data_IF_156127718486
#
_entry.id   IF_156127718486
#
_cell.length_a   1.000
_cell.length_b   1.000
_cell.length_c   1.000
_cell.angle_alpha   90.00
_cell.angle_beta   90.00
_cell.angle_gamma   90.00
#
_symmetry.space_group_name_H-M   'P 1'
#
loop_
_entity.id
_entity.type
_entity.pdbx_description
1 polymer ?
#
# COMPACT_ATOMS: atom_id res chain seq x y z
N UNK A 1 9.71 -12.43 21.86
CA UNK A 1 9.90 -11.28 20.71
C UNK A 1 9.95 -10.14 22.26
N UNK A 2 10.27 -9.06 21.95
CA UNK A 2 9.77 -7.87 22.69
C UNK A 2 8.59 -7.30 22.51
N UNK A 3 7.18 -6.80 23.32
CA UNK A 3 6.40 -6.37 22.83
C UNK A 3 6.64 -4.90 23.13
N UNK A 4 6.50 -4.52 21.59
CA UNK A 4 6.32 -3.39 20.85
C UNK A 4 4.91 -2.76 21.12
N UNK A 5 4.74 -1.25 21.24
CA UNK A 5 3.53 -0.35 21.13
C UNK A 5 3.60 0.07 21.03
N UNK A 6 2.69 0.97 19.93
CA UNK A 6 2.68 2.55 18.55
C UNK A 6 1.51 2.63 19.10
N UNK A 7 1.22 4.39 19.75
CA UNK A 7 0.06 4.82 19.86
C UNK A 7 -0.32 5.54 18.92
N UNK A 8 -1.16 5.39 18.08
CA UNK A 8 -1.33 5.82 16.61
C UNK A 8 -2.98 5.73 16.52
N UNK A 9 -3.84 7.17 16.17
CA UNK A 9 -4.79 7.50 15.60
C UNK A 9 -5.10 6.85 14.40
N UNK A 10 -6.27 6.13 14.29
CA UNK A 10 -7.00 5.58 13.09
C UNK A 10 -8.31 6.05 12.75
N UNK A 11 -8.19 6.51 11.21
CA UNK A 11 -9.42 7.03 10.36
C UNK A 11 -10.45 5.38 10.27
N UNK A 12 -11.43 5.74 10.71
CA UNK A 12 -12.75 4.74 10.68
C UNK A 12 -13.30 5.39 9.50
N UNK A 13 -13.39 3.88 8.68
CA UNK A 13 -14.24 3.95 7.26
C UNK A 13 -15.26 2.84 7.41
N UNK A 14 -16.27 2.85 7.67
CA UNK A 14 -17.85 3.04 8.08
C UNK A 14 -18.48 1.63 7.11
N UNK A 15 -17.95 1.72 5.97
CA UNK A 15 -17.98 0.48 4.59
C UNK A 15 -17.49 -0.31 4.43
N UNK A 16 -15.87 -0.45 4.67
CA UNK A 16 -15.32 -1.24 4.30
C UNK A 16 -15.47 -2.17 4.40
N UNK A 17 -14.83 -2.95 3.14
CA UNK A 17 -15.13 -4.71 3.23
C UNK A 17 -14.38 -5.29 3.38
N UNK A 18 -13.92 -6.28 4.12
CA UNK A 18 -12.84 -7.06 4.77
C UNK A 18 -11.83 -6.51 5.82
N UNK A 19 -12.53 -5.50 6.76
CA UNK A 19 -11.82 -4.56 7.94
C UNK A 19 -10.67 -5.13 7.49
N UNK A 20 -9.60 -5.06 6.38
CA UNK A 20 -8.30 -4.74 6.40
C UNK A 20 -8.02 -3.13 6.69
N UNK A 21 -6.96 -2.73 7.53
CA UNK A 21 -6.53 -1.49 7.72
C UNK A 21 -5.53 -1.65 7.35
N UNK A 22 -5.43 -0.29 6.69
CA UNK A 22 -4.20 0.25 5.86
C UNK A 22 -3.51 1.28 6.56
N UNK A 23 -2.50 0.85 6.72
CA UNK A 23 -1.07 1.12 7.42
C UNK A 23 -0.44 2.28 6.79
N UNK A 24 -0.77 3.75 6.84
CA UNK A 24 0.10 4.71 6.20
C UNK A 24 1.47 4.79 6.40
N UNK A 25 1.93 5.87 6.14
CA UNK A 25 3.64 6.08 6.25
C UNK A 25 3.60 6.65 7.97
N UNK A 26 3.04 7.25 7.94
CA UNK A 26 2.29 7.72 9.74
C UNK A 26 2.75 6.51 10.30
N UNK A 27 2.19 5.92 10.39
CA UNK A 27 2.18 4.41 11.30
C UNK A 27 3.54 3.27 10.75
N UNK A 28 3.97 3.89 9.73
CA UNK A 28 5.59 3.15 9.40
C UNK A 28 6.58 3.57 10.25
N UNK A 29 6.80 5.25 10.27
CA UNK A 29 7.64 6.09 11.00
C UNK A 29 7.66 5.47 12.11
N UNK A 30 6.64 5.68 12.65
CA UNK A 30 6.06 5.55 14.27
C UNK A 30 6.48 4.38 14.80
N UNK A 31 5.95 3.29 14.27
CA UNK A 31 6.55 1.96 14.53
C UNK A 31 8.14 2.08 14.16
N UNK A 32 9.08 2.59 13.38
CA UNK A 32 10.20 2.41 13.04
C UNK A 32 10.35 1.20 12.02
N UNK A 33 9.52 0.80 11.20
CA UNK A 33 9.51 -0.39 9.80
C UNK A 33 9.69 0.36 8.87
N UNK A 34 10.88 -0.39 8.05
CA UNK A 34 11.54 0.00 7.00
C UNK A 34 11.42 -1.94 6.02
N UNK A 35 10.92 -1.37 5.02
CA UNK A 35 10.13 -2.33 3.30
C UNK A 35 11.28 -2.09 3.49
N UNK A 36 11.64 -3.55 2.76
CA UNK A 36 12.83 -3.57 1.87
C UNK A 36 12.02 -4.53 0.50
N UNK A 37 11.50 -3.65 -0.19
CA UNK A 37 10.55 -4.30 -1.62
C UNK A 37 11.47 -5.22 -2.50
N UNK A 38 12.57 -4.90 -2.68
CA UNK A 38 13.62 -5.82 -2.98
C UNK A 38 13.46 -7.17 -2.62
N UNK A 39 13.63 -7.33 -1.35
CA UNK A 39 14.23 -8.52 -0.66
C UNK A 39 12.19 -8.86 -0.23
N UNK A 40 11.69 -8.66 -0.63
CA UNK A 40 10.04 -8.99 -0.02
C UNK A 40 10.12 -8.82 1.69
N UNK A 41 10.90 -7.96 2.49
CA UNK A 41 10.58 -7.96 3.79
C UNK A 41 10.51 -6.90 4.27
N UNK A 42 9.91 -6.91 5.76
CA UNK A 42 10.40 -5.22 6.28
C UNK A 42 11.00 -6.02 7.74
N UNK A 43 11.63 -5.06 8.40
CA UNK A 43 12.31 -4.41 9.76
C UNK A 43 12.28 -3.50 10.42
N UNK A 44 12.36 -3.97 11.79
CA UNK A 44 12.58 -2.71 12.43
C UNK A 44 14.21 -1.83 12.44
N UNK A 45 13.83 -0.60 12.25
CA UNK A 45 15.25 0.40 12.04
C UNK A 45 16.68 0.08 12.81
N UNK A 46 15.77 -0.10 14.29
CA UNK A 46 16.86 -0.63 15.37
C UNK A 46 17.21 -2.42 15.59
N UNK A 47 16.74 -2.81 14.49
CA UNK A 47 17.32 -4.47 14.50
C UNK A 47 16.73 -4.44 12.78
N UNK A 48 17.94 -4.41 12.29
CA UNK A 48 17.99 -4.64 10.84
C UNK A 48 18.09 -6.13 10.47
N UNK A 49 18.70 -6.81 11.27
CA UNK A 49 19.33 -8.53 11.21
C UNK A 49 18.24 -9.09 11.24
N UNK A 50 16.80 -8.61 12.02
CA UNK A 50 16.03 -9.44 11.93
C UNK A 50 14.81 -9.37 11.10
N UNK A 51 14.59 -10.10 10.31
CA UNK A 51 13.68 -9.78 9.14
C UNK A 51 12.10 -10.38 9.05
N UNK A 52 11.35 -10.14 8.65
CA UNK A 52 10.04 -10.39 8.66
C UNK A 52 9.89 -10.17 7.05
N UNK A 53 8.86 -11.62 6.79
CA UNK A 53 9.06 -11.67 5.06
C UNK A 53 7.50 -10.72 5.03
N UNK A 54 7.19 -10.32 3.71
CA UNK A 54 6.60 -9.77 3.19
C UNK A 54 4.93 -11.48 3.51
N UNK A 55 3.51 -10.51 3.88
CA UNK A 55 2.91 -12.23 4.29
C UNK A 55 2.71 -12.61 2.53
N UNK A 56 2.41 -14.14 2.60
CA UNK A 56 2.04 -14.79 1.38
C UNK A 56 0.80 -14.72 1.06
N UNK A 57 0.10 -13.52 0.09
CA UNK A 57 -0.87 -13.36 -0.69
C UNK A 57 -1.10 -15.11 -0.74
N UNK A 58 -2.25 -15.46 0.05
CA UNK A 58 -3.42 -16.62 0.09
C UNK A 58 -3.95 -16.09 -1.06
N UNK A 59 -3.65 -16.46 -2.56
CA UNK A 59 -4.11 -17.01 -3.94
C UNK A 59 -5.14 -17.91 -3.62
N UNK A 60 -6.16 -17.61 -3.13
CA UNK A 60 -7.57 -18.34 -3.30
C UNK A 60 -7.99 -17.90 -4.64
N UNK A 61 -7.67 -19.32 -5.58
CA UNK A 61 -7.96 -19.59 -6.84
C UNK A 61 -9.55 -19.13 -6.77
N UNK A 62 -9.97 -17.54 -6.44
CA UNK A 62 -11.76 -17.31 -7.11
C UNK A 62 -11.87 -15.85 -7.68
N UNK A 63 -10.76 -15.50 -8.38
CA UNK A 63 -10.76 -14.56 -8.61
C UNK A 63 -9.87 -14.20 -10.24
N UNK A 64 -9.36 -15.44 -10.86
CA UNK A 64 -8.82 -15.40 -12.04
C UNK A 64 -9.74 -14.50 -13.00
N UNK A 65 -10.94 -14.45 -12.66
CA UNK A 65 -11.83 -13.74 -13.58
C UNK A 65 -12.20 -12.14 -13.23
N UNK A 66 -10.93 -11.39 -12.37
CA UNK A 66 -11.65 -9.98 -11.95
C UNK A 66 -10.31 -9.37 -11.75
N UNK A 67 -8.93 -9.86 -12.20
CA UNK A 67 -7.55 -9.39 -12.36
C UNK A 67 -8.50 -8.90 -14.18
N UNK A 68 -9.16 -7.93 -14.35
CA UNK A 68 -9.18 -7.19 -15.05
C UNK A 68 -8.40 -5.76 -14.42
N UNK A 69 -7.27 -6.03 -15.04
CA UNK A 69 -6.08 -4.81 -14.72
C UNK A 69 -6.82 -3.71 -14.23
N UNK A 70 -6.91 -3.09 -12.63
CA UNK A 70 -7.10 -2.25 -12.57
C UNK A 70 -5.43 -1.35 -12.76
N UNK A 71 -5.60 -1.28 -14.19
CA UNK A 71 -5.30 0.07 -14.20
C UNK A 71 -5.81 1.40 -13.60
N UNK A 72 -5.07 2.05 -12.90
CA UNK A 72 -5.56 2.90 -12.19
C UNK A 72 -6.44 4.24 -13.05
N UNK A 73 -7.51 3.77 -13.61
CA UNK A 73 -8.74 4.54 -14.60
C UNK A 73 -9.13 5.55 -12.97
N UNK A 74 -8.41 6.74 -13.07
CA UNK A 74 -9.06 8.03 -12.57
C UNK A 74 -10.05 7.59 -13.56
N UNK A 75 -11.22 8.13 -12.33
CA UNK A 75 -12.81 8.03 -13.20
C UNK A 75 -12.51 9.29 -13.96
N UNK A 76 -12.62 9.48 -15.35
CA UNK A 76 -13.53 10.59 -15.83
C UNK A 76 -14.70 11.26 -14.76
N UNK A 77 -14.44 11.98 -13.37
CA UNK A 77 -15.50 12.84 -12.79
C UNK A 77 -15.85 14.10 -14.03
N UNK A 78 -17.11 13.84 -14.48
CA UNK A 78 -17.07 14.84 -15.20
C UNK A 78 -16.99 16.11 -14.72
N UNK A 79 -15.61 17.08 -14.98
CA UNK A 79 -15.39 18.27 -15.59
C UNK A 79 -13.23 17.37 -15.47
N UNK A 80 -13.25 18.01 -16.87
CA UNK A 80 -12.29 18.31 -17.61
C UNK A 80 -11.04 17.12 -17.95
N UNK A 81 -10.86 16.13 -18.89
CA UNK A 81 -9.91 15.35 -19.01
C UNK A 81 -8.71 15.56 -19.10
N UNK A 82 -7.65 15.09 -18.84
CA UNK A 82 -6.55 15.62 -19.20
C UNK A 82 -5.62 16.05 -20.38
N UNK A 83 -5.27 16.88 -20.58
CA UNK A 83 -4.68 17.65 -22.08
C UNK A 83 -3.56 16.87 -22.36
N UNK A 84 -3.51 16.57 -23.81
CA UNK A 84 -2.37 15.83 -24.58
C UNK A 84 -0.97 16.35 -23.58
N UNK A 85 -0.76 17.57 -23.29
CA UNK A 85 0.24 18.01 -22.62
C UNK A 85 1.01 17.43 -21.30
N UNK A 86 -0.24 16.93 -20.36
CA UNK A 86 -0.24 16.83 -18.88
C UNK A 86 0.11 15.79 -19.38
N UNK A 87 0.10 14.72 -19.75
CA UNK A 87 -0.21 13.42 -20.05
C UNK A 87 1.49 13.52 -20.77
N UNK A 88 2.03 13.80 -21.30
CA UNK A 88 3.33 13.76 -21.82
C UNK A 88 4.50 14.36 -20.56
N UNK A 89 3.98 15.17 -20.19
CA UNK A 89 4.79 15.86 -18.44
C UNK A 89 4.93 14.50 -17.73
N UNK A 90 3.77 14.07 -17.30
CA UNK A 90 3.51 12.58 -16.83
C UNK A 90 4.59 11.78 -16.83
N UNK A 91 4.64 11.15 -18.32
CA UNK A 91 5.51 10.06 -18.47
C UNK A 91 6.77 10.32 -18.80
N UNK A 92 7.31 11.99 -18.29
CA UNK A 92 8.65 12.16 -18.01
C UNK A 92 8.86 11.86 -16.01
N UNK A 93 8.28 11.78 -16.09
CA UNK A 93 8.37 11.26 -14.34
C UNK A 93 8.24 9.66 -13.56
N UNK A 94 7.77 9.10 -14.66
CA UNK A 94 7.90 7.32 -14.09
C UNK A 94 9.03 6.73 -15.27
#
# INVERSE_FOLDING_TARGET
MERRSVLIRFIILPKTKGNRTLLGTDFLSSAGLILDVKKACWYFWDNPTHKYPFGEEFYTPSIAEKMSSNTFQIKEGEDESLTSFQIEKLNHLL
#
